data_IF_623221986360
#
_entry.id   IF_623221986360
#
_cell.length_a   1.000
_cell.length_b   1.000
_cell.length_c   1.000
_cell.angle_alpha   90.00
_cell.angle_beta   90.00
_cell.angle_gamma   90.00
#
_symmetry.space_group_name_H-M   'P 1'
#
loop_
_entity.id
_entity.type
_entity.pdbx_description
1 polymer ?
#
# COMPACT_ATOMS: atom_id res chain seq x y z
N UNK A 1 7.83 -11.18 -2.81
CA UNK A 1 6.27 -10.65 -2.58
C UNK A 1 6.18 -10.47 -1.61
N UNK A 2 6.14 -9.16 -1.22
CA UNK A 2 5.50 -8.43 0.35
C UNK A 2 4.25 -8.25 0.57
N UNK A 3 3.31 -8.70 1.75
CA UNK A 3 1.91 -8.37 2.01
C UNK A 3 2.52 -7.26 2.77
N UNK A 4 1.61 -6.06 2.35
CA UNK A 4 1.65 -5.05 3.41
C UNK A 4 -0.05 -4.43 4.44
N UNK A 5 0.32 -4.21 5.18
CA UNK A 5 -1.07 -3.95 5.71
C UNK A 5 -0.50 -2.00 6.32
N UNK A 6 -1.40 -1.41 5.69
CA UNK A 6 -1.94 -0.43 6.42
C UNK A 6 -3.20 0.31 7.08
N UNK A 7 -2.68 0.68 8.42
CA UNK A 7 -4.14 0.93 8.82
C UNK A 7 -4.10 2.91 9.23
N UNK A 8 -5.16 3.03 9.11
CA UNK A 8 -4.69 4.98 9.41
C UNK A 8 -6.56 5.10 8.61
N UNK A 9 -6.78 6.46 9.15
CA UNK A 9 -7.89 7.28 8.14
C UNK A 9 -7.74 7.42 6.85
N UNK A 10 -8.82 7.60 6.29
CA UNK A 10 -9.20 7.32 4.71
C UNK A 10 -8.05 8.18 3.79
N UNK A 11 -8.09 9.41 4.60
CA UNK A 11 -6.96 10.61 4.20
C UNK A 11 -5.27 9.94 4.21
N UNK A 12 -5.23 9.50 5.37
CA UNK A 12 -3.44 8.46 5.26
C UNK A 12 -3.62 8.01 4.24
N UNK A 13 -4.38 6.82 4.38
CA UNK A 13 -4.54 5.47 3.66
C UNK A 13 -4.11 6.19 2.09
N UNK A 14 -4.60 6.96 1.80
CA UNK A 14 -4.67 7.38 -0.11
C UNK A 14 -3.54 7.77 0.02
N UNK A 15 -3.01 8.71 1.25
CA UNK A 15 -1.52 9.40 1.06
C UNK A 15 -0.52 8.47 0.81
N UNK A 16 -0.70 7.41 1.58
CA UNK A 16 0.24 6.17 1.72
C UNK A 16 0.63 5.63 0.61
N UNK A 17 -0.85 4.89 0.06
CA UNK A 17 -0.75 4.13 -1.15
C UNK A 17 -0.20 4.89 -2.12
N UNK A 18 -0.24 6.17 -2.41
CA UNK A 18 0.17 7.18 -3.41
C UNK A 18 1.44 6.67 -3.28
N UNK A 19 1.94 7.38 -2.15
CA UNK A 19 4.12 7.14 -1.72
C UNK A 19 4.21 5.67 -2.48
N UNK A 20 3.86 4.99 -2.14
CA UNK A 20 4.45 3.79 -2.46
C UNK A 20 4.56 3.38 -3.88
N UNK A 21 3.11 3.64 -4.37
CA UNK A 21 2.62 3.19 -6.14
C UNK A 21 3.67 4.81 -6.34
N UNK A 22 4.32 5.48 -6.10
CA UNK A 22 4.95 6.49 -6.90
C UNK A 22 6.43 6.25 -6.93
N UNK A 23 7.43 5.25 -6.17
CA UNK A 23 8.51 4.50 -5.67
C UNK A 23 8.83 3.89 -6.63
N UNK A 24 9.76 4.21 -7.38
CA UNK A 24 10.28 3.54 -8.14
C UNK A 24 10.98 2.37 -8.27
N UNK A 25 11.33 2.13 -7.33
CA UNK A 25 11.74 0.63 -6.69
C UNK A 25 10.90 -0.29 -6.28
N UNK A 26 9.80 0.06 -6.26
CA UNK A 26 9.10 -0.72 -5.68
C UNK A 26 7.59 -1.08 -7.04
N UNK A 27 7.16 -2.12 -7.26
CA UNK A 27 6.59 -2.79 -7.58
C UNK A 27 4.34 -2.81 -6.90
N UNK A 28 3.83 -2.00 -6.45
CA UNK A 28 2.64 -2.35 -5.55
C UNK A 28 1.40 -2.86 -6.89
N UNK A 29 1.07 -4.06 -6.09
CA UNK A 29 -0.43 -4.67 -6.79
C UNK A 29 -1.54 -5.14 -5.97
N UNK A 30 -2.03 -5.36 -6.22
CA UNK A 30 -3.37 -6.04 -5.64
C UNK A 30 -3.81 -5.46 -3.67
N UNK A 31 -3.95 -3.85 -4.24
CA UNK A 31 -4.44 -2.92 -3.59
C UNK A 31 -5.91 -3.16 -3.65
N UNK A 32 -6.22 -3.28 -2.01
CA UNK A 32 -7.66 -3.72 -1.72
C UNK A 32 -8.11 -2.30 -1.57
N UNK A 33 -9.64 -2.02 -0.98
CA UNK A 33 -10.60 -1.37 -0.88
C UNK A 33 -10.35 -0.87 0.64
N UNK A 34 -10.52 0.71 0.99
CA UNK A 34 -10.85 0.45 2.37
C UNK A 34 -11.23 -0.17 3.23
N UNK A 35 -11.12 -1.17 4.41
CA UNK A 35 -11.76 -2.21 4.79
C UNK A 35 -12.12 -1.44 6.27
N UNK A 36 -12.87 -1.75 7.02
CA UNK A 36 -13.18 -1.40 8.01
C UNK A 36 -12.04 -2.00 9.10
N UNK A 37 -11.70 -1.51 10.48
CA UNK A 37 -11.38 -2.14 11.26
C UNK A 37 -12.15 -2.01 12.21
N UNK A 38 -12.03 -3.22 12.84
CA UNK A 38 -13.08 -4.19 14.16
C UNK A 38 -12.17 -2.76 15.27
N UNK A 39 -13.82 -2.38 15.37
CA UNK A 39 -13.69 -1.27 17.03
C UNK A 39 -13.53 0.23 17.07
N UNK A 40 -13.01 0.34 15.47
CA UNK A 40 -12.99 1.66 14.90
C UNK A 40 -13.79 2.35 14.04
N UNK A 41 -14.15 3.50 13.98
CA UNK A 41 -15.67 4.06 13.04
C UNK A 41 -13.99 4.88 12.09
N UNK A 42 -13.21 5.61 12.33
CA UNK A 42 -12.33 6.67 12.12
C UNK A 42 -11.60 5.29 11.33
N UNK A 43 -10.85 4.64 11.91
CA UNK A 43 -9.64 3.75 11.04
C UNK A 43 -10.27 2.26 10.08
N UNK A 44 -9.21 2.42 8.94
CA UNK A 44 -9.82 1.35 7.86
C UNK A 44 -8.51 0.97 7.45
N UNK A 45 -7.91 0.25 7.08
CA UNK A 45 -6.86 -0.87 6.40
C UNK A 45 -7.08 -0.78 5.08
N UNK A 46 -5.97 -0.96 4.53
CA UNK A 46 -5.59 -1.31 3.57
C UNK A 46 -4.52 -2.49 3.18
N UNK A 47 -4.80 -3.89 2.25
CA UNK A 47 -3.92 -4.42 2.36
C UNK A 47 -3.58 -4.38 0.81
N UNK A 48 -2.06 -4.70 0.34
CA UNK A 48 -1.41 -4.38 -0.54
C UNK A 48 -0.52 -5.34 -0.66
N UNK A 49 0.23 -5.64 -1.89
CA UNK A 49 1.65 -6.43 -1.80
C UNK A 49 2.49 -5.59 -2.94
N UNK A 50 3.24 -5.95 -2.55
CA UNK A 50 4.74 -5.03 -3.08
C UNK A 50 5.87 -5.85 -3.44
N UNK A 51 6.64 -5.54 -4.89
CA UNK A 51 7.51 -6.40 -5.37
C UNK A 51 8.40 -5.75 -5.29
N UNK A 52 10.38 -5.69 -5.22
CA UNK A 52 11.30 -5.06 -5.52
C UNK A 52 11.17 -5.11 -6.88
N UNK A 53 11.44 -4.13 -7.55
CA UNK A 53 11.20 -3.39 -9.25
C UNK A 53 12.38 -3.88 -9.77
N UNK A 54 12.27 -4.90 -10.33
CA UNK A 54 13.62 -5.07 -11.16
C UNK A 54 14.26 -4.01 -12.19
N UNK A 55 15.20 -3.31 -12.25
CA UNK A 55 15.68 -2.62 -13.45
C UNK A 55 16.79 -3.23 -14.09
N UNK A 56 16.29 -3.34 -15.60
CA UNK A 56 17.05 -4.35 -16.00
C UNK A 56 18.59 -3.92 -16.83
N UNK A 57 18.47 -2.58 -16.78
CA UNK A 57 19.64 -2.01 -17.01
C UNK A 57 20.74 -1.54 -15.87
N UNK A 58 20.39 -2.36 -14.95
CA UNK A 58 21.09 -2.20 -13.64
C UNK A 58 23.09 -2.83 -13.66
N UNK A 59 23.24 -2.21 -14.64
CA UNK A 59 25.16 -2.17 -14.77
C UNK A 59 25.92 -1.59 -14.35
#
# INVERSE_FOLDING_TARGET
>A
MVKVRLIGTPYELRWAVKQICRNKKINASHISDNLPVKGSIKLKRVHLEIEKKVVSNDL
#
